data_IF_896336590356
#
_entry.id   IF_896336590356
#
_cell.length_a   1.000
_cell.length_b   1.000
_cell.length_c   1.000
_cell.angle_alpha   90.00
_cell.angle_beta   90.00
_cell.angle_gamma   90.00
#
_symmetry.space_group_name_H-M   'P 1'
#
loop_
_entity.id
_entity.type
_entity.pdbx_description
1 polymer ?
#
# COMPACT_ATOMS: atom_id res chain seq x y z
N UNK A 1 3.38 0.80 -11.26
CA UNK A 1 3.64 2.08 -11.24
C UNK A 1 3.13 2.86 -9.99
N UNK A 2 4.57 3.79 -9.99
CA UNK A 2 4.31 4.67 -8.37
C UNK A 2 3.44 5.56 -8.68
N UNK A 3 2.95 6.89 -8.09
CA UNK A 3 1.86 7.45 -7.82
C UNK A 3 2.89 8.97 -8.47
N UNK A 4 1.79 10.00 -9.00
CA UNK A 4 2.67 11.02 -9.33
C UNK A 4 1.32 12.42 -8.84
N UNK A 5 2.11 13.58 -8.84
CA UNK A 5 1.49 14.87 -8.91
C UNK A 5 1.12 15.63 -10.08
N UNK A 6 0.03 16.07 -10.16
CA UNK A 6 -0.34 17.38 -11.04
C UNK A 6 0.29 18.52 -10.22
N UNK A 7 0.79 19.28 -10.87
CA UNK A 7 1.17 20.99 -10.83
C UNK A 7 0.43 21.80 -11.59
N UNK A 8 -0.40 22.90 -11.72
CA UNK A 8 -1.02 23.39 -12.99
C UNK A 8 -1.43 24.70 -12.45
N UNK A 9 -1.74 25.71 -13.37
CA UNK A 9 -2.17 27.05 -12.97
C UNK A 9 -3.62 26.97 -14.47
N UNK A 10 -4.63 27.37 -14.40
CA UNK A 10 -5.51 26.98 -14.87
C UNK A 10 -6.57 28.86 -15.21
N UNK A 11 -7.40 29.12 -15.88
CA UNK A 11 -8.93 30.10 -15.60
C UNK A 11 -9.67 29.42 -14.91
N UNK A 12 -10.89 29.93 -14.61
CA UNK A 12 -11.99 29.52 -13.87
C UNK A 12 -12.83 28.60 -15.16
N UNK A 13 -12.92 29.11 -16.57
CA UNK A 13 -13.25 27.73 -17.62
C UNK A 13 -11.99 27.02 -18.25
N UNK A 14 -10.48 26.25 -17.21
CA UNK A 14 -9.95 25.71 -17.15
C UNK A 14 -8.93 25.34 -18.40
N UNK A 15 -8.72 26.88 -18.69
CA UNK A 15 -8.00 27.59 -19.55
C UNK A 15 -6.67 27.53 -19.33
N UNK A 16 -5.54 26.94 -19.74
CA UNK A 16 -4.03 26.32 -19.27
C UNK A 16 -3.05 27.00 -20.46
N UNK A 17 -3.39 27.44 -21.50
CA UNK A 17 -2.45 28.31 -22.42
C UNK A 17 -2.99 28.81 -23.44
N UNK A 18 -2.32 29.76 -24.47
CA UNK A 18 -2.97 30.38 -25.18
C UNK A 18 -1.43 30.05 -26.45
N UNK A 19 -1.35 30.23 -27.64
CA UNK A 19 -0.14 29.96 -28.37
C UNK A 19 0.67 29.16 -28.12
N UNK A 20 0.60 28.21 -27.27
CA UNK A 20 2.02 27.63 -26.91
C UNK A 20 2.72 28.21 -25.75
N UNK A 21 1.95 29.09 -25.10
CA UNK A 21 2.61 29.94 -23.56
C UNK A 21 1.50 30.21 -22.37
N UNK A 22 1.46 30.62 -21.67
CA UNK A 22 0.80 31.05 -20.17
C UNK A 22 0.16 32.49 -20.94
N UNK A 23 -0.83 32.87 -20.77
CA UNK A 23 -1.31 34.18 -21.07
C UNK A 23 -1.39 34.94 -19.87
N UNK A 24 -0.93 34.85 -18.86
CA UNK A 24 -0.95 35.63 -17.61
C UNK A 24 0.91 35.38 -17.14
N UNK A 25 0.50 36.44 -15.96
CA UNK A 25 2.04 36.21 -15.25
C UNK A 25 1.81 36.26 -13.50
N UNK A 26 1.68 35.72 -12.64
CA UNK A 26 2.02 35.47 -11.19
C UNK A 26 3.49 35.04 -10.38
N UNK A 27 4.17 35.82 -10.06
CA UNK A 27 5.16 35.57 -9.13
C UNK A 27 5.01 34.51 -8.45
N UNK A 28 3.91 34.77 -7.60
CA UNK A 28 3.51 33.73 -6.52
C UNK A 28 3.64 32.57 -6.56
N UNK A 29 2.50 32.19 -8.01
CA UNK A 29 2.96 30.81 -8.30
C UNK A 29 4.05 30.43 -9.30
N UNK A 30 4.40 31.24 -10.06
CA UNK A 30 5.69 30.56 -10.03
C UNK A 30 6.72 30.02 -9.26
N UNK A 31 6.63 30.94 -8.01
CA UNK A 31 7.50 30.85 -6.85
C UNK A 31 7.17 29.35 -6.32
N UNK A 32 5.80 29.15 -6.29
CA UNK A 32 4.86 27.63 -5.81
C UNK A 32 5.18 26.96 -6.32
N UNK A 33 5.29 27.11 -7.70
CA UNK A 33 5.77 26.08 -8.75
C UNK A 33 7.15 25.12 -8.65
N UNK A 34 8.02 26.04 -8.46
CA UNK A 34 9.58 25.77 -8.55
C UNK A 34 9.54 25.34 -7.07
N UNK A 35 9.45 26.02 -5.53
CA UNK A 35 9.72 25.17 -4.75
C UNK A 35 8.87 23.82 -4.32
N UNK A 36 7.76 23.35 -4.89
CA UNK A 36 7.24 22.70 -4.67
C UNK A 36 7.97 21.01 -5.85
N UNK A 37 7.94 21.66 -7.04
CA UNK A 37 9.32 20.59 -7.85
C UNK A 37 10.47 20.59 -8.20
N UNK A 38 11.38 21.07 -7.32
CA UNK A 38 12.74 21.46 -7.03
C UNK A 38 13.13 20.03 -6.27
N UNK A 39 14.58 20.11 -7.13
CA UNK A 39 14.96 18.58 -6.91
C UNK A 39 14.15 17.00 -6.80
N UNK A 40 13.28 17.12 -7.57
CA UNK A 40 12.23 16.09 -7.93
C UNK A 40 12.28 16.10 -9.40
N UNK A 41 11.20 14.73 -10.11
CA UNK A 41 11.09 14.66 -11.69
C UNK A 41 9.96 15.64 -11.76
N UNK A 42 10.14 15.99 -13.11
CA UNK A 42 9.22 16.79 -13.82
C UNK A 42 8.77 16.40 -15.14
N UNK A 43 7.88 15.50 -15.42
CA UNK A 43 7.58 15.05 -16.72
C UNK A 43 6.30 16.17 -17.57
N UNK A 44 7.01 16.24 -18.64
CA UNK A 44 5.95 17.28 -19.39
C UNK A 44 5.93 16.98 -21.30
N UNK A 45 5.05 17.06 -22.00
CA UNK A 45 5.26 16.90 -23.36
C UNK A 45 6.34 17.99 -24.24
N UNK A 46 7.15 17.80 -25.13
CA UNK A 46 7.56 18.46 -26.09
C UNK A 46 7.10 19.97 -26.16
N UNK A 47 6.38 20.49 -26.40
CA UNK A 47 5.31 21.66 -26.76
C UNK A 47 5.72 22.46 -25.26
N UNK A 48 5.72 21.99 -24.31
CA UNK A 48 5.78 22.62 -22.54
C UNK A 48 7.39 22.91 -22.65
N UNK A 49 8.29 21.60 -23.42
CA UNK A 49 10.09 22.19 -23.13
C UNK A 49 9.92 23.56 -24.19
N UNK A 50 9.60 23.27 -25.11
CA UNK A 50 9.30 24.49 -26.45
C UNK A 50 8.84 25.71 -25.65
N UNK A 51 8.23 25.72 -25.15
CA UNK A 51 6.94 27.09 -24.23
C UNK A 51 8.45 27.51 -23.26
N UNK A 52 9.00 26.99 -22.74
CA UNK A 52 9.67 27.17 -21.52
C UNK A 52 11.20 27.80 -22.19
N UNK A 53 11.83 27.19 -23.33
CA UNK A 53 12.89 27.48 -24.14
C UNK A 53 13.99 26.99 -23.61
N UNK A 54 14.02 26.30 -22.39
CA UNK A 54 14.78 25.43 -21.73
C UNK A 54 14.24 24.32 -20.69
N UNK A 55 15.21 23.42 -20.18
CA UNK A 55 15.47 22.37 -18.84
C UNK A 55 15.13 23.46 -17.56
N UNK A 56 14.26 22.74 -16.58
CA UNK A 56 13.76 23.31 -15.30
C UNK A 56 15.74 22.91 -14.22
N UNK A 57 16.14 24.04 -13.89
CA UNK A 57 17.87 23.75 -13.46
C UNK A 57 17.28 22.36 -12.18
N UNK A 58 18.00 21.86 -11.35
CA UNK A 58 17.96 21.01 -10.04
C UNK A 58 16.35 20.43 -10.25
N UNK A 59 16.19 19.90 -11.32
CA UNK A 59 15.02 18.82 -11.78
C UNK A 59 15.84 17.99 -12.84
N UNK A 60 14.89 16.41 -12.68
CA UNK A 60 15.30 15.43 -13.52
C UNK A 60 14.13 16.32 -14.37
N UNK A 61 14.19 16.38 -15.53
CA UNK A 61 13.13 16.91 -16.87
C UNK A 61 12.90 15.54 -18.01
N UNK A 62 12.03 15.07 -17.87
CA UNK A 62 10.98 13.86 -18.78
C UNK A 62 10.58 14.44 -19.76
N UNK A 63 10.76 14.50 -21.02
CA UNK A 63 9.94 14.73 -21.84
C UNK A 63 9.26 14.07 -22.59
N UNK A 64 8.24 14.14 -22.91
CA UNK A 64 7.43 12.72 -23.67
C UNK A 64 7.67 13.11 -25.33
N UNK A 65 7.53 12.10 -25.68
CA UNK A 65 7.72 12.37 -27.36
C UNK A 65 6.68 11.15 -27.90
N UNK A 66 6.76 10.35 -29.01
CA UNK A 66 6.40 9.11 -29.54
C UNK A 66 6.80 8.02 -28.91
N UNK A 67 7.92 7.94 -28.71
CA UNK A 67 8.61 6.93 -28.64
C UNK A 67 9.02 6.86 -27.09
N UNK A 68 8.60 8.04 -26.39
CA UNK A 68 9.06 7.97 -24.59
C UNK A 68 7.58 8.70 -24.00
N UNK A 69 6.78 7.51 -23.83
CA UNK A 69 5.24 7.73 -23.19
C UNK A 69 5.21 7.85 -22.01
N UNK A 70 4.21 8.49 -21.58
CA UNK A 70 3.98 8.37 -20.31
C UNK A 70 3.65 7.08 -19.20
N UNK A 71 3.65 6.04 -19.86
CA UNK A 71 3.66 4.67 -19.40
C UNK A 71 5.21 4.72 -19.19
N UNK A 72 6.18 4.69 -20.14
CA UNK A 72 7.44 4.25 -20.20
C UNK A 72 8.11 5.05 -18.92
N UNK A 73 7.93 6.61 -18.70
CA UNK A 73 8.49 7.06 -17.95
C UNK A 73 8.09 6.80 -16.61
N UNK A 74 6.73 6.86 -16.03
CA UNK A 74 6.54 6.42 -15.33
C UNK A 74 7.07 4.67 -14.43
N UNK A 75 7.44 3.97 -15.39
CA UNK A 75 7.72 2.67 -15.44
C UNK A 75 9.54 2.81 -14.76
N UNK A 76 10.19 3.92 -15.65
CA UNK A 76 11.61 4.18 -15.48
C UNK A 76 11.74 4.65 -13.97
N UNK A 77 10.98 5.92 -13.73
CA UNK A 77 11.15 6.18 -12.29
C UNK A 77 10.03 5.42 -11.16
N UNK A 78 9.88 4.56 -11.34
CA UNK A 78 9.19 3.55 -10.49
C UNK A 78 10.48 2.16 -10.12
N UNK A 79 11.46 2.80 -10.08
CA UNK A 79 12.60 2.21 -9.39
C UNK A 79 13.29 2.47 -7.55
N UNK A 80 14.08 1.83 -7.35
CA UNK A 80 14.68 2.02 -6.00
C UNK A 80 15.67 3.56 -5.90
N UNK A 81 15.87 3.40 -7.34
CA UNK A 81 16.90 4.48 -7.68
C UNK A 81 16.59 6.11 -7.29
N UNK A 82 15.20 6.33 -7.33
CA UNK A 82 14.24 7.42 -7.86
C UNK A 82 13.08 7.32 -6.39
N UNK A 83 13.57 6.60 -5.23
CA UNK A 83 12.11 6.42 -4.33
C UNK A 83 12.40 7.92 -3.88
N UNK A 84 13.53 8.50 -3.63
CA UNK A 84 13.48 9.66 -2.67
C UNK A 84 12.81 11.05 -3.74
N UNK A 85 12.48 10.90 -4.74
CA UNK A 85 12.10 11.81 -5.75
C UNK A 85 10.42 11.54 -5.87
N UNK A 86 9.68 12.66 -5.70
CA UNK A 86 8.43 12.75 -6.17
C UNK A 86 8.18 13.09 -7.58
N UNK A 87 7.28 12.73 -8.66
CA UNK A 87 6.89 12.55 -9.69
C UNK A 87 6.29 13.84 -10.15
N UNK A 88 6.43 14.93 -10.80
CA UNK A 88 5.25 15.73 -11.19
C UNK A 88 5.08 15.76 -12.66
N UNK A 89 3.87 16.00 -12.89
CA UNK A 89 3.57 16.28 -14.05
C UNK A 89 3.05 17.64 -14.13
N UNK A 90 3.48 18.10 -15.03
CA UNK A 90 3.91 19.52 -15.25
C UNK A 90 2.91 20.09 -16.66
N UNK A 91 2.61 19.34 -17.91
CA UNK A 91 1.88 19.69 -18.95
C UNK A 91 2.15 19.22 -19.99
N UNK A 92 2.02 19.60 -21.36
CA UNK A 92 0.66 20.64 -21.56
C UNK A 92 -0.49 19.78 -21.70
N UNK A 93 -1.47 20.65 -21.92
CA UNK A 93 -2.84 19.62 -21.88
C UNK A 93 -3.56 18.56 -22.02
N UNK A 94 -2.59 18.20 -23.64
CA UNK A 94 -2.61 16.76 -24.18
C UNK A 94 -2.13 15.69 -22.87
N UNK A 95 -1.02 16.29 -22.24
CA UNK A 95 -0.15 15.20 -20.96
C UNK A 95 -1.56 15.29 -19.76
N UNK A 96 -2.32 16.44 -19.23
CA UNK A 96 -2.78 16.53 -18.11
C UNK A 96 -4.23 15.62 -18.81
N UNK A 97 -4.83 15.83 -19.63
CA UNK A 97 -5.92 15.24 -19.89
C UNK A 97 -5.72 13.32 -19.94
N UNK A 98 -4.48 13.12 -21.08
CA UNK A 98 -4.32 11.66 -20.53
C UNK A 98 -4.50 11.27 -19.43
N UNK A 99 -3.30 11.77 -18.62
CA UNK A 99 -3.15 11.36 -17.15
C UNK A 99 -4.57 11.59 -16.39
N UNK A 100 -5.40 12.42 -16.33
CA UNK A 100 -6.93 12.29 -15.76
C UNK A 100 -7.75 11.30 -16.48
N UNK A 101 -7.44 10.68 -17.54
CA UNK A 101 -8.29 10.00 -18.69
C UNK A 101 -7.72 8.73 -18.09
N UNK A 102 -6.64 7.97 -18.13
CA UNK A 102 -6.24 6.79 -17.95
C UNK A 102 -5.30 6.58 -16.79
N UNK A 103 -4.89 7.37 -16.08
CA UNK A 103 -4.35 7.08 -14.97
C UNK A 103 -4.38 8.36 -13.46
N UNK A 104 -6.20 8.61 -13.79
CA UNK A 104 -6.51 9.40 -12.34
C UNK A 104 -6.06 8.35 -11.11
N UNK A 105 -6.52 7.34 -10.84
CA UNK A 105 -6.21 6.02 -9.82
C UNK A 105 -5.09 6.56 -9.07
N UNK A 106 -3.79 7.00 -10.19
CA UNK A 106 -2.71 7.09 -9.99
C UNK A 106 -1.92 8.69 -9.00
N UNK A 107 -3.08 9.94 -9.26
CA UNK A 107 -2.64 11.28 -8.92
C UNK A 107 -2.96 11.17 -7.40
N UNK A 108 -1.42 11.28 -6.51
CA UNK A 108 -1.63 11.63 -5.41
C UNK A 108 -2.11 12.94 -5.03
N UNK A 109 -1.65 13.96 -5.25
CA UNK A 109 -1.73 15.07 -4.99
C UNK A 109 -2.10 16.35 -6.19
N UNK A 110 -3.00 17.06 -6.43
CA UNK A 110 -3.15 17.91 -7.24
C UNK A 110 -2.50 19.38 -6.56
N UNK A 111 -1.93 20.43 -7.32
CA UNK A 111 -1.34 21.33 -6.81
C UNK A 111 -1.78 22.43 -8.09
N UNK A 112 -3.18 22.94 -7.53
CA UNK A 112 -4.24 23.62 -8.51
C UNK A 112 -4.04 25.14 -8.32
N UNK A 113 -3.76 26.29 -9.05
CA UNK A 113 -3.59 27.35 -8.99
C UNK A 113 -5.12 27.62 -10.00
N UNK A 114 -5.80 28.51 -9.10
CA UNK A 114 -6.96 29.07 -10.16
C UNK A 114 -6.75 30.63 -10.34
N UNK A 115 -6.57 31.37 -11.20
CA UNK A 115 -6.00 32.40 -11.77
C UNK A 115 -7.63 33.17 -11.58
N UNK A 116 -7.62 33.85 -11.10
CA UNK A 116 -9.06 35.04 -11.09
C UNK A 116 -8.16 37.04 -11.41
N UNK A 117 -8.46 37.27 -13.05
CA UNK A 117 -8.59 38.31 -13.11
C UNK A 117 -9.72 38.98 -13.53
N UNK A 118 -9.96 40.54 -13.94
CA UNK A 118 -10.87 41.18 -14.36
C UNK A 118 -11.08 40.91 -15.53
N UNK A 119 -10.37 40.99 -16.63
CA UNK A 119 -10.31 40.79 -17.91
C UNK A 119 -10.61 39.10 -18.40
N UNK A 120 -11.49 38.94 -19.74
CA UNK A 120 -11.26 37.67 -20.00
C UNK A 120 -10.15 37.06 -20.42
N UNK A 121 -9.43 36.26 -19.95
CA UNK A 121 -8.29 35.46 -20.56
C UNK A 121 -8.99 34.48 -21.57
N UNK A 122 -8.44 34.57 -22.95
CA UNK A 122 -8.66 33.35 -23.60
C UNK A 122 -8.01 32.67 -24.21
N UNK A 123 -8.30 31.12 -23.88
CA UNK A 123 -7.30 30.21 -23.88
C UNK A 123 -7.61 28.91 -25.47
N UNK A 124 -6.48 28.77 -25.83
CA UNK A 124 -6.47 27.07 -26.87
C UNK A 124 -6.69 26.03 -26.41
N UNK A 125 -5.86 25.84 -25.26
CA UNK A 125 -5.18 24.94 -24.55
C UNK A 125 -6.18 24.39 -23.17
N UNK A 126 -6.92 23.43 -23.12
CA UNK A 126 -7.54 23.19 -21.61
C UNK A 126 -7.42 21.85 -21.21
N UNK A 127 -7.78 22.17 -19.73
CA UNK A 127 -7.77 21.12 -18.84
C UNK A 127 -9.28 20.42 -18.86
N UNK A 128 -9.14 19.49 -19.02
CA UNK A 128 -10.39 17.95 -18.76
C UNK A 128 -11.11 18.72 -16.88
N UNK A 129 -12.26 18.88 -17.30
CA UNK A 129 -12.80 19.38 -15.62
C UNK A 129 -12.75 18.19 -14.64
N UNK A 130 -11.74 18.27 -13.45
CA UNK A 130 -11.38 17.04 -12.49
C UNK A 130 -12.92 16.80 -11.40
N UNK A 131 -12.75 15.62 -11.18
CA UNK A 131 -14.01 15.07 -10.25
C UNK A 131 -13.50 15.35 -9.03
N UNK A 132 -13.79 16.55 -8.48
CA UNK A 132 -13.12 16.91 -7.01
C UNK A 132 -13.71 15.79 -5.99
N UNK A 133 -14.96 15.36 -6.42
CA UNK A 133 -15.34 14.52 -5.20
C UNK A 133 -14.15 13.47 -4.32
N UNK A 134 -13.39 12.90 -5.15
CA UNK A 134 -12.27 11.96 -5.40
C UNK A 134 -11.42 12.82 -4.38
N UNK A 135 -11.46 13.80 -4.11
CA UNK A 135 -10.26 14.55 -3.37
C UNK A 135 -10.54 15.22 -2.08
N UNK A 136 -9.52 15.59 -0.97
CA UNK A 136 -9.83 16.33 -0.10
C UNK A 136 -8.67 17.39 -0.25
N UNK A 137 -9.84 18.22 -0.13
CA UNK A 137 -9.15 19.87 -0.52
C UNK A 137 -8.18 20.33 1.57
N UNK A 138 -7.26 20.26 1.15
CA UNK A 138 -5.81 20.41 2.64
C UNK A 138 -5.38 21.94 2.93
N UNK A 139 -5.09 22.05 1.56
CA UNK A 139 -4.73 23.56 1.82
C UNK A 139 -4.76 24.67 1.00
N UNK A 140 -5.12 25.66 1.39
CA UNK A 140 -5.60 27.36 0.31
C UNK A 140 -4.31 28.32 0.40
N UNK A 141 -4.56 28.83 0.13
CA UNK A 141 -3.96 30.52 -0.17
C UNK A 141 -4.11 31.21 -1.44
N UNK A 142 -4.32 32.59 -0.86
CA UNK A 142 -4.31 33.03 -2.16
C UNK A 142 -3.21 34.22 -2.30
N UNK A 143 -2.93 34.24 -3.55
CA UNK A 143 -1.72 35.65 -4.07
C UNK A 143 -2.11 36.66 -3.86
N UNK A 144 -1.29 37.95 -3.78
CA UNK A 144 -1.51 39.24 -3.78
C UNK A 144 -2.53 39.95 -5.15
N UNK A 145 -2.29 38.84 -6.32
CA UNK A 145 -3.46 39.24 -7.48
C UNK A 145 -4.61 38.37 -7.20
N UNK A 146 -4.53 37.76 -6.47
CA UNK A 146 -6.16 37.70 -5.73
C UNK A 146 -6.30 35.56 -6.24
N UNK A 147 -5.12 35.30 -6.89
CA UNK A 147 -5.43 34.27 -7.46
C UNK A 147 -5.44 33.02 -6.11
N UNK A 148 -5.78 31.90 -6.25
CA UNK A 148 -6.24 31.09 -5.39
C UNK A 148 -5.61 29.93 -5.93
N UNK A 149 -4.52 29.22 -4.47
CA UNK A 149 -3.46 27.76 -4.98
C UNK A 149 -4.27 27.06 -4.25
N UNK A 150 -4.41 25.63 -4.18
CA UNK A 150 -5.29 25.30 -3.55
C UNK A 150 -4.72 23.58 -4.06
N UNK A 151 -4.67 22.78 -2.86
CA UNK A 151 -3.92 21.06 -2.69
C UNK A 151 -4.78 20.27 -2.45
N UNK A 152 -5.23 19.54 -3.59
CA UNK A 152 -6.26 18.69 -3.63
C UNK A 152 -5.51 17.22 -3.46
N UNK A 153 -5.84 16.36 -2.16
CA UNK A 153 -5.58 15.16 -1.85
C UNK A 153 -6.02 13.84 -2.16
N UNK A 154 -5.86 13.38 -3.16
CA UNK A 154 -6.44 12.00 -3.48
C UNK A 154 -7.41 10.97 -2.18
N UNK A 155 -8.34 10.67 -2.02
CA UNK A 155 -9.46 9.75 -0.61
C UNK A 155 -9.46 8.54 -1.53
N UNK A 156 -7.79 8.04 0.05
CA UNK A 156 -8.09 6.50 -0.65
C UNK A 156 -9.05 5.63 0.22
N UNK A 157 -9.96 5.10 -0.67
CA UNK A 157 -11.35 4.57 -0.37
C UNK A 157 -11.09 3.10 0.64
N UNK A 158 -9.67 2.86 0.03
CA UNK A 158 -9.95 1.05 0.57
C UNK A 158 -9.23 1.59 2.09
N UNK A 159 -8.24 2.46 2.39
CA UNK A 159 -7.90 2.79 4.13
C UNK A 159 -9.63 3.37 4.65
N UNK A 160 -10.10 4.20 3.96
CA UNK A 160 -11.99 4.45 4.46
C UNK A 160 -12.68 2.57 5.05
N UNK A 161 -12.38 1.85 4.60
CA UNK A 161 -13.22 0.39 4.53
C UNK A 161 -13.04 0.63 6.13
N UNK A 162 -11.23 0.54 6.59
CA UNK A 162 -10.72 0.34 8.09
C UNK A 162 -11.24 1.27 9.04
N UNK A 163 -11.44 2.69 8.13
CA UNK A 163 -11.86 3.46 9.30
C UNK A 163 -13.52 3.65 9.88
N UNK A 164 -14.36 2.70 8.63
CA UNK A 164 -15.42 2.98 9.04
C UNK A 164 -15.59 1.67 9.72
N UNK A 165 -14.61 0.28 9.71
CA UNK A 165 -14.66 -0.83 11.01
C UNK A 165 -14.38 -0.48 11.98
N UNK A 166 -13.34 0.43 12.05
CA UNK A 166 -12.99 0.89 13.69
C UNK A 166 -14.56 1.78 13.94
N UNK A 167 -14.99 2.55 13.36
CA UNK A 167 -16.08 3.44 13.61
C UNK A 167 -17.77 2.91 13.90
N UNK A 168 -17.58 1.35 13.43
CA UNK A 168 -18.74 0.64 13.59
C UNK A 168 -18.57 -0.57 14.90
N UNK A 169 -17.65 -0.70 15.18
CA UNK A 169 -16.86 -1.32 16.23
C UNK A 169 -17.32 -0.32 17.56
N UNK A 170 -16.93 0.67 17.75
CA UNK A 170 -16.66 1.94 18.64
C UNK A 170 -18.57 1.75 18.90
N UNK A 171 -19.46 2.02 17.82
CA UNK A 171 -21.05 2.36 17.72
C UNK A 171 -21.58 1.54 18.21
N UNK A 172 -20.62 -0.19 17.99
CA UNK A 172 -22.16 -1.07 17.59
C UNK A 172 -21.14 -2.28 18.46
N UNK A 173 -20.21 -2.35 18.62
CA UNK A 173 -19.24 -3.37 19.52
C UNK A 173 -19.80 -4.39 20.49
N UNK A 174 -19.91 -5.34 20.93
CA UNK A 174 -20.27 -5.84 22.22
C UNK A 174 -19.08 -5.84 23.07
N UNK A 175 -19.74 -5.17 24.49
CA UNK A 175 -18.38 -5.34 25.36
C UNK A 175 -18.48 -6.32 25.89
N UNK A 176 -17.08 -7.23 25.79
CA UNK A 176 -16.77 -8.50 25.95
C UNK A 176 -15.81 -8.56 27.26
N UNK A 177 -15.87 -9.14 28.07
CA UNK A 177 -14.27 -9.90 29.15
C UNK A 177 -13.02 -10.59 28.29
N UNK A 178 -12.00 -10.38 27.96
CA UNK A 178 -11.12 -11.16 27.20
C UNK A 178 -10.23 -12.22 28.39
N UNK A 179 -9.14 -12.69 27.82
CA UNK A 179 -8.45 -13.65 28.22
C UNK A 179 -7.21 -12.70 28.92
N UNK A 180 -7.01 -10.95 28.47
CA UNK A 180 -5.36 -10.56 29.03
C UNK A 180 -6.45 -9.45 30.19
N UNK A 181 -7.36 -9.68 29.93
CA UNK A 181 -8.35 -8.78 31.54
C UNK A 181 -8.61 -7.57 31.24
N UNK A 182 -8.73 -6.64 30.04
CA UNK A 182 -8.30 -5.69 29.55
C UNK A 182 -10.24 -5.69 29.02
N UNK A 183 -10.53 -6.39 28.52
CA UNK A 183 -11.68 -6.23 27.84
C UNK A 183 -11.82 -5.60 26.09
N UNK A 184 -12.92 -5.91 25.33
CA UNK A 184 -12.51 -5.81 24.29
C UNK A 184 -14.40 -4.97 23.96
N UNK A 185 -14.12 -4.07 23.00
CA UNK A 185 -15.54 -4.10 21.67
C UNK A 185 -15.38 -4.94 21.04
N UNK A 186 -16.45 -5.74 20.49
CA UNK A 186 -16.19 -6.60 18.75
C UNK A 186 -17.54 -6.56 18.51
N UNK A 187 -17.33 -6.82 17.20
CA UNK A 187 -18.22 -7.62 16.20
C UNK A 187 -17.63 -8.76 15.72
N UNK A 188 -18.62 -9.43 14.80
CA UNK A 188 -18.55 -10.63 14.41
C UNK A 188 -18.38 -11.09 12.98
N UNK A 189 -17.92 -11.15 11.89
CA UNK A 189 -18.47 -11.40 10.34
C UNK A 189 -17.90 -10.37 9.46
N UNK A 190 -16.83 -9.47 9.63
CA UNK A 190 -16.74 -8.47 8.89
C UNK A 190 -15.63 -9.14 7.54
N UNK A 191 -15.68 -8.21 6.36
CA UNK A 191 -14.60 -8.20 5.61
C UNK A 191 -14.31 -6.98 4.88
N UNK A 192 -13.08 -6.43 4.72
CA UNK A 192 -12.47 -5.59 4.21
C UNK A 192 -11.36 -5.90 3.08
N UNK A 193 -11.42 -5.24 1.85
CA UNK A 193 -10.78 -5.46 0.51
C UNK A 193 -9.99 -4.02 -0.05
N UNK A 194 -9.07 -4.70 -0.60
CA UNK A 194 -7.60 -3.46 -0.89
C UNK A 194 -7.48 -3.90 -2.00
N UNK A 195 -7.40 -2.99 -2.97
CA UNK A 195 -6.81 -3.28 -4.32
C UNK A 195 -5.18 -3.47 -4.35
N UNK A 196 -4.65 -4.04 -4.84
CA UNK A 196 -3.47 -4.23 -5.15
C UNK A 196 -2.83 -3.77 -6.66
N UNK A 197 -3.52 -3.21 -7.36
CA UNK A 197 -2.79 -3.21 -8.81
C UNK A 197 -1.58 -2.29 -9.02
N UNK A 198 -0.99 -2.42 -10.11
CA UNK A 198 0.50 -1.09 -9.82
C UNK A 198 1.17 -1.20 -8.96
N UNK A 199 1.61 -2.57 -8.53
CA UNK A 199 2.78 -2.83 -7.16
C UNK A 199 1.94 -2.73 -5.62
N UNK A 200 0.78 -1.56 -5.81
CA UNK A 200 0.29 -1.42 -4.54
C UNK A 200 0.16 -1.94 -2.76
N UNK A 201 0.96 -1.92 -1.89
CA UNK A 201 0.48 -2.08 -0.75
C UNK A 201 0.06 -1.81 0.39
N UNK A 202 -1.07 -2.84 0.91
CA UNK A 202 -2.07 -1.57 2.10
C UNK A 202 -1.30 -1.72 3.13
N UNK A 203 -0.57 -0.81 3.42
CA UNK A 203 0.52 -0.38 4.54
C UNK A 203 -0.36 0.89 4.44
N UNK A 204 -1.42 1.14 6.16
CA UNK A 204 -1.87 2.13 6.30
C UNK A 204 -1.27 3.34 6.76
N UNK A 205 -1.93 4.63 6.43
CA UNK A 205 -1.17 6.12 6.22
C UNK A 205 -1.77 6.66 7.68
N UNK A 206 -3.01 6.09 7.68
CA UNK A 206 -3.67 7.39 9.14
C UNK A 206 -2.48 6.69 10.24
N UNK A 207 -1.61 5.83 10.21
CA UNK A 207 -0.66 4.87 11.35
C UNK A 207 0.70 4.50 10.83
N UNK A 208 1.62 4.67 11.16
CA UNK A 208 3.01 4.07 10.72
C UNK A 208 2.56 2.80 10.81
N UNK A 209 2.68 1.69 10.06
CA UNK A 209 3.18 0.27 9.92
C UNK A 209 4.96 -0.04 9.72
N UNK A 210 5.22 -0.84 10.67
CA UNK A 210 7.03 -1.38 10.53
C UNK A 210 7.30 -2.08 9.43
N UNK A 211 7.20 -1.33 8.32
CA UNK A 211 7.42 -2.34 7.01
C UNK A 211 8.39 -3.44 7.17
N UNK A 212 9.78 -3.01 7.25
CA UNK A 212 10.85 -3.97 7.81
C UNK A 212 10.70 -5.07 8.49
N UNK A 213 9.74 -4.72 9.97
CA UNK A 213 9.59 -5.65 10.40
C UNK A 213 8.53 -6.81 10.16
N UNK A 214 7.15 -6.31 9.30
CA UNK A 214 6.29 -7.14 8.71
C UNK A 214 6.79 -8.16 7.81
N UNK A 215 8.10 -7.52 6.82
CA UNK A 215 8.64 -8.08 5.66
C UNK A 215 9.44 -9.03 6.43
N UNK A 216 10.44 -8.95 7.56
CA UNK A 216 11.17 -9.90 8.21
C UNK A 216 10.23 -11.26 8.92
N UNK A 217 8.87 -10.82 9.26
CA UNK A 217 8.08 -11.80 9.52
C UNK A 217 7.91 -12.72 8.40
N UNK A 218 7.37 -12.41 7.88
CA UNK A 218 6.85 -12.42 6.37
C UNK A 218 8.05 -13.48 5.57
N UNK A 219 9.14 -13.31 6.10
CA UNK A 219 10.36 -14.19 5.12
C UNK A 219 10.38 -14.93 6.44
N UNK A 220 10.54 -14.82 7.79
CA UNK A 220 10.57 -15.95 8.79
C UNK A 220 9.40 -17.35 8.01
N UNK A 221 7.94 -16.69 7.86
CA UNK A 221 7.36 -17.40 7.63
C UNK A 221 7.61 -18.38 6.45
N UNK A 222 8.27 -18.11 4.99
CA UNK A 222 8.53 -18.40 4.49
C UNK A 222 9.43 -19.29 4.41
N UNK A 223 10.55 -18.92 5.01
CA UNK A 223 11.84 -19.78 5.38
C UNK A 223 11.36 -21.30 6.54
N UNK A 224 10.07 -20.99 6.76
CA UNK A 224 9.82 -22.04 7.45
C UNK A 224 9.91 -22.16 9.14
N UNK A 225 11.38 -21.77 9.49
CA UNK A 225 11.85 -21.48 10.63
C UNK A 225 10.84 -21.30 11.97
N UNK A 226 10.88 -22.10 12.88
CA UNK A 226 10.03 -21.77 14.34
C UNK A 226 10.79 -21.46 15.46
N UNK A 227 12.18 -21.30 15.46
CA UNK A 227 13.09 -20.80 16.27
C UNK A 227 12.99 -19.07 16.03
N UNK A 228 13.57 -18.50 16.74
CA UNK A 228 13.40 -16.96 17.04
C UNK A 228 14.43 -16.55 16.18
N UNK A 229 15.21 -17.35 16.38
CA UNK A 229 16.93 -16.57 16.00
C UNK A 229 17.15 -15.56 14.86
N UNK A 230 16.31 -16.28 13.66
CA UNK A 230 16.24 -15.29 12.38
C UNK A 230 15.19 -14.08 12.94
N UNK A 231 14.35 -14.00 13.25
CA UNK A 231 13.91 -12.48 13.99
C UNK A 231 14.61 -11.65 14.80
N UNK A 232 15.60 -12.45 15.54
CA UNK A 232 16.25 -11.62 16.03
C UNK A 232 17.81 -11.14 15.46
N UNK A 233 18.21 -11.90 14.69
CA UNK A 233 19.55 -11.63 14.16
C UNK A 233 18.65 -10.33 13.03
N UNK A 234 17.58 -10.15 12.59
CA UNK A 234 17.03 -9.55 11.59
C UNK A 234 16.77 -8.47 12.93
N UNK A 235 16.73 -8.06 14.16
CA UNK A 235 15.94 -6.73 15.22
C UNK A 235 14.44 -7.24 15.39
N UNK A 236 14.08 -8.21 15.06
CA UNK A 236 12.59 -8.43 14.89
C UNK A 236 12.14 -9.04 16.31
N UNK A 237 11.50 -8.58 16.90
CA UNK A 237 10.62 -8.96 18.86
C UNK A 237 9.71 -9.15 18.88
N UNK A 238 8.43 -9.23 17.76
CA UNK A 238 7.24 -9.09 17.91
C UNK A 238 6.48 -10.46 18.45
N UNK A 239 7.28 -11.61 18.14
CA UNK A 239 7.32 -12.91 19.44
C UNK A 239 7.15 -13.12 20.46
N UNK A 240 8.69 -12.14 21.24
CA UNK A 240 9.45 -12.18 22.00
C UNK A 240 8.09 -12.66 23.78
N UNK A 241 7.56 -12.12 23.52
CA UNK A 241 6.18 -11.83 25.00
C UNK A 241 5.48 -13.45 25.03
N UNK A 242 5.55 -14.35 23.81
CA UNK A 242 4.34 -14.80 22.93
C UNK A 242 5.25 -16.27 23.44
N UNK A 243 6.82 -16.34 23.57
CA UNK A 243 7.29 -17.13 23.28
C UNK A 243 8.41 -17.68 24.47
N UNK A 244 8.23 -16.43 25.74
CA UNK A 244 8.95 -16.76 27.11
C UNK A 244 8.82 -17.99 27.85
N UNK A 245 7.81 -19.02 27.73
CA UNK A 245 7.86 -20.33 28.07
C UNK A 245 8.31 -21.46 27.42
N UNK A 246 8.90 -21.49 26.40
CA UNK A 246 8.65 -22.43 25.44
C UNK A 246 10.18 -22.18 24.61
N UNK A 247 10.32 -21.10 24.23
CA UNK A 247 12.01 -20.72 23.08
C UNK A 247 11.68 -21.01 21.75
N UNK A 248 10.36 -21.66 21.53
CA UNK A 248 10.23 -21.74 19.95
C UNK A 248 8.56 -21.65 19.54
N UNK A 249 8.30 -21.10 18.37
CA UNK A 249 6.93 -20.87 18.19
C UNK A 249 6.02 -22.27 18.24
N UNK A 250 7.03 -23.24 18.39
CA UNK A 250 5.73 -25.11 17.56
C UNK A 250 5.49 -24.62 16.85
N UNK A 251 4.66 -25.86 15.97
CA UNK A 251 4.36 -26.01 14.90
C UNK A 251 3.16 -25.21 14.26
N UNK A 252 3.68 -23.60 14.23
CA UNK A 252 3.09 -22.75 13.82
C UNK A 252 2.94 -22.00 12.42
N UNK A 253 2.62 -21.29 12.16
CA UNK A 253 2.81 -20.53 10.50
C UNK A 253 3.89 -21.26 9.86
N UNK A 254 5.09 -21.06 10.18
CA UNK A 254 6.32 -21.35 9.09
C UNK A 254 6.02 -22.64 8.89
N UNK A 255 6.13 -23.65 10.11
CA UNK A 255 5.62 -25.22 9.93
C UNK A 255 4.65 -25.97 9.25
N UNK A 256 3.78 -25.09 9.74
CA UNK A 256 2.31 -25.10 8.76
C UNK A 256 2.13 -24.93 7.16
N UNK A 257 3.01 -23.36 7.14
CA UNK A 257 3.30 -23.63 5.51
C UNK A 257 4.37 -24.26 4.44
N UNK A 258 5.22 -24.88 5.20
CA UNK A 258 6.10 -25.38 4.40
C UNK A 258 6.73 -26.81 4.64
N UNK A 259 5.70 -27.55 6.04
CA UNK A 259 6.02 -29.31 6.72
C UNK A 259 4.75 -29.58 7.61
N UNK A 260 3.18 -29.01 6.51
CA UNK A 260 2.04 -29.69 7.03
C UNK A 260 1.62 -31.23 7.38
N UNK A 261 1.40 -31.41 8.14
CA UNK A 261 1.17 -32.77 8.24
C UNK A 261 2.53 -33.90 8.95
N UNK A 262 3.81 -33.20 9.41
CA UNK A 262 4.63 -33.88 9.82
C UNK A 262 4.91 -33.66 11.56
N UNK A 263 5.32 -34.81 12.51
CA UNK A 263 5.59 -34.21 13.92
C UNK A 263 6.19 -32.82 13.36
N UNK A 264 6.32 -32.04 14.45
CA UNK A 264 7.10 -31.12 15.02
C UNK A 264 7.99 -31.91 16.29
N UNK A 265 9.31 -31.81 16.13
CA UNK A 265 10.43 -32.09 17.16
C UNK A 265 11.02 -30.70 17.15
N UNK A 266 12.00 -29.95 16.52
CA UNK A 266 12.56 -28.59 16.36
C UNK A 266 13.38 -28.37 14.77
N UNK A 267 13.60 -27.02 15.23
CA UNK A 267 13.85 -26.47 13.60
C UNK A 267 14.68 -27.60 12.92
N UNK A 268 16.02 -27.61 13.38
CA UNK A 268 17.16 -28.31 13.23
C UNK A 268 16.73 -30.26 12.52
N UNK A 269 15.60 -31.10 12.54
CA UNK A 269 15.35 -31.84 12.27
C UNK A 269 14.97 -31.83 10.78
N UNK A 270 15.14 -32.64 10.02
CA UNK A 270 14.57 -33.14 8.72
C UNK A 270 13.32 -33.55 8.98
N UNK A 271 12.01 -32.19 8.54
CA UNK A 271 10.82 -32.54 8.40
C UNK A 271 10.33 -32.99 7.11
N UNK A 272 11.33 -33.66 5.98
CA UNK A 272 11.12 -34.25 5.01
C UNK A 272 9.36 -35.56 5.28
N UNK A 273 8.83 -35.21 4.48
CA UNK A 273 7.52 -36.14 3.74
C UNK A 273 6.32 -35.56 4.88
N UNK A 274 6.48 -34.04 5.10
CA UNK A 274 5.38 -32.80 5.06
C UNK A 274 4.71 -32.29 3.92
N UNK A 275 3.63 -31.70 4.10
CA UNK A 275 3.24 -30.68 2.74
C UNK A 275 3.64 -29.70 2.77
N UNK A 276 5.02 -29.44 1.91
CA UNK A 276 5.04 -27.89 1.24
C UNK A 276 4.17 -27.03 0.76
N UNK A 277 3.11 -26.49 1.61
CA UNK A 277 1.53 -25.97 0.84
C UNK A 277 1.92 -24.90 0.23
N UNK A 278 3.10 -23.72 0.21
CA UNK A 278 3.92 -22.93 -0.29
C UNK A 278 4.45 -22.66 -1.79
N UNK A 279 4.76 -23.88 -1.89
CA UNK A 279 5.80 -24.68 -2.64
C UNK A 279 4.51 -25.19 -3.89
N UNK A 280 3.80 -26.17 -3.32
CA UNK A 280 2.12 -26.71 -3.98
C UNK A 280 1.34 -25.42 -4.65
N UNK A 281 0.95 -24.52 -3.86
CA UNK A 281 0.29 -23.39 -4.31
C UNK A 281 1.33 -22.64 -5.14
N UNK A 282 1.96 -22.35 -5.60
CA UNK A 282 3.45 -21.81 -6.31
C UNK A 282 3.01 -22.77 -7.77
N UNK A 283 3.15 -23.94 -7.63
CA UNK A 283 2.80 -25.09 -8.61
C UNK A 283 1.47 -24.79 -9.39
N UNK A 284 0.67 -24.83 -8.20
CA UNK A 284 -0.92 -24.80 -8.58
C UNK A 284 -1.40 -23.39 -9.52
N UNK A 285 -0.69 -22.44 -9.62
CA UNK A 285 -0.74 -21.47 -9.79
C UNK A 285 -0.18 -21.28 -11.27
N UNK A 286 0.99 -21.99 -11.18
CA UNK A 286 1.65 -22.11 -13.01
C UNK A 286 0.83 -23.05 -13.78
N UNK A 287 0.58 -24.49 -13.39
CA UNK A 287 0.04 -25.69 -14.14
C UNK A 287 -1.56 -25.43 -13.97
N UNK A 288 -2.25 -25.28 -12.92
CA UNK A 288 -3.65 -25.38 -12.61
C UNK A 288 -4.50 -24.54 -12.47
N UNK A 289 -4.39 -22.90 -12.97
CA UNK A 289 -4.51 -21.72 -12.39
C UNK A 289 -6.22 -21.55 -11.76
N UNK A 290 -6.98 -22.95 -12.36
CA UNK A 290 -7.97 -22.76 -12.56
C UNK A 290 -8.56 -23.21 -10.95
N UNK A 291 -7.41 -24.03 -10.52
CA UNK A 291 -7.91 -24.63 -9.50
C UNK A 291 -8.60 -24.29 -8.03
N UNK A 292 -9.38 -24.70 -7.89
CA UNK A 292 -10.11 -23.91 -6.81
C UNK A 292 -9.38 -24.66 -5.43
N UNK A 293 -8.26 -24.76 -5.15
CA UNK A 293 -7.41 -25.46 -4.10
C UNK A 293 -6.69 -25.33 -3.61
N UNK A 294 -6.11 -23.80 -4.32
CA UNK A 294 -4.79 -23.10 -4.21
C UNK A 294 -4.73 -22.20 -2.80
N UNK A 295 -4.68 -22.83 -1.69
CA UNK A 295 -5.19 -22.40 -0.40
C UNK A 295 -3.57 -23.06 0.50
N UNK A 296 -3.45 -22.27 1.49
CA UNK A 296 -2.51 -22.53 2.80
C UNK A 296 -3.51 -22.59 3.96
N UNK A 297 -3.60 -23.67 4.73
CA UNK A 297 -4.12 -24.08 6.23
C UNK A 297 -3.11 -24.02 6.78
N UNK A 298 -2.85 -22.84 8.11
CA UNK A 298 -2.61 -22.74 9.19
C UNK A 298 -3.19 -23.36 10.38
N UNK A 299 -4.11 -23.79 10.57
CA UNK A 299 -5.04 -24.73 11.38
C UNK A 299 -4.83 -25.52 11.60
N UNK A 300 -3.76 -26.50 12.15
CA UNK A 300 -3.65 -28.05 12.61
C UNK A 300 -4.62 -27.94 13.68
N UNK A 301 -4.98 -28.56 13.50
CA UNK A 301 -6.45 -29.15 15.04
C UNK A 301 -5.64 -30.25 15.82
N UNK A 302 -4.41 -31.41 15.50
CA UNK A 302 -4.06 -32.30 16.09
C UNK A 302 -3.00 -31.24 17.36
N UNK A 303 -2.59 -29.97 16.71
CA UNK A 303 -1.29 -29.58 16.95
C UNK A 303 -1.41 -28.04 17.70
N UNK A 304 -2.28 -27.82 17.89
CA UNK A 304 -2.66 -26.54 18.72
C UNK A 304 -2.22 -26.17 20.04
N UNK A 305 -2.06 -27.37 20.62
CA UNK A 305 -1.32 -27.65 22.36
C UNK A 305 -0.09 -27.39 22.43
N UNK A 306 0.31 -27.57 21.18
CA UNK A 306 2.22 -27.46 20.61
C UNK A 306 2.16 -26.00 20.09
N UNK A 307 1.53 -25.04 20.10
CA UNK A 307 2.07 -24.39 19.18
C UNK A 307 1.87 -22.93 20.47
N UNK A 308 2.63 -21.93 20.39
CA UNK A 308 2.83 -21.27 21.26
C UNK A 308 1.51 -19.63 21.20
N UNK A 309 0.89 -19.61 20.56
CA UNK A 309 -0.71 -19.34 20.61
C UNK A 309 -1.32 -20.44 19.20
N UNK A 310 -2.41 -19.91 19.74
CA UNK A 310 -3.33 -21.11 18.57
C UNK A 310 -3.32 -19.98 16.86
N UNK A 311 -3.08 -20.20 15.65
CA UNK A 311 -3.25 -19.54 14.88
C UNK A 311 -4.18 -18.06 14.43
N UNK A 312 -3.92 -16.93 14.08
CA UNK A 312 -4.61 -16.15 14.31
C UNK A 312 -5.57 -15.85 12.21
N UNK A 313 -4.46 -16.00 11.83
CA UNK A 313 -4.46 -16.14 10.18
C UNK A 313 -4.55 -17.18 9.87
N UNK A 314 -6.01 -18.05 9.66
CA UNK A 314 -6.35 -19.58 9.68
C UNK A 314 -5.87 -20.08 8.19
N UNK A 315 -6.61 -19.48 7.41
CA UNK A 315 -6.51 -19.89 5.84
C UNK A 315 -6.00 -18.86 4.99
N UNK A 316 -5.58 -19.18 4.07
CA UNK A 316 -5.07 -18.23 2.60
C UNK A 316 -5.38 -18.79 1.44
N UNK A 317 -6.73 -17.62 0.53
CA UNK A 317 -6.65 -18.85 -0.90
C UNK A 317 -6.42 -18.01 -1.84
N UNK A 318 -5.95 -18.35 -2.72
CA UNK A 318 -5.54 -17.48 -3.99
C UNK A 318 -6.51 -17.80 -4.93
N UNK A 319 -7.23 -17.49 -5.96
CA UNK A 319 -7.80 -17.02 -7.21
C UNK A 319 -7.09 -16.69 -8.18
N UNK A 320 -6.40 -17.06 -9.42
CA UNK A 320 -5.87 -16.70 -10.69
C UNK A 320 -7.37 -16.15 -11.50
N UNK A 321 -7.57 -15.41 -12.20
CA UNK A 321 -8.03 -14.19 -12.71
C UNK A 321 -7.60 -13.45 -14.51
N UNK A 322 -8.10 -12.83 -14.80
CA UNK A 322 -7.77 -11.95 -15.95
C UNK A 322 -7.96 -12.42 -17.17
N UNK A 323 -8.56 -12.54 -18.48
CA UNK A 323 -9.06 -12.52 -19.39
C UNK A 323 -7.60 -13.54 -19.88
N UNK A 324 -6.24 -13.21 -19.85
CA UNK A 324 -5.39 -14.16 -19.75
C UNK A 324 -4.62 -14.90 -18.54
N UNK A 325 -5.43 -15.25 -17.81
CA UNK A 325 -4.92 -15.95 -16.20
C UNK A 325 -3.98 -15.33 -16.01
N UNK A 326 -3.78 -13.74 -15.92
CA UNK A 326 -2.13 -12.99 -15.56
C UNK A 326 -2.75 -12.45 -14.04
N UNK A 327 -3.56 -12.22 -13.97
CA UNK A 327 -3.99 -11.73 -12.18
C UNK A 327 -4.07 -12.72 -11.10
N UNK A 328 -3.98 -12.14 -9.97
CA UNK A 328 -4.27 -12.52 -8.83
C UNK A 328 -5.23 -12.00 -7.62
N UNK A 329 -5.94 -12.77 -6.89
CA UNK A 329 -6.99 -12.21 -6.40
C UNK A 329 -6.71 -13.17 -5.14
N UNK A 330 -6.34 -12.93 -3.45
CA UNK A 330 -6.05 -13.38 -2.49
C UNK A 330 -7.26 -12.94 -1.52
N UNK A 331 -7.86 -13.65 -0.26
CA UNK A 331 -8.41 -13.57 0.40
C UNK A 331 -7.72 -14.73 1.91
N UNK A 332 -7.64 -13.55 2.62
CA UNK A 332 -7.43 -14.12 4.22
C UNK A 332 -8.22 -14.69 5.42
N UNK A 333 -8.93 -15.48 6.03
CA UNK A 333 -9.20 -15.62 7.00
C UNK A 333 -8.47 -15.52 7.93
N UNK A 334 -8.91 -14.65 9.23
CA UNK A 334 -8.58 -14.18 10.13
C UNK A 334 -9.36 -14.19 11.44
N UNK A 335 -9.51 -15.67 12.26
CA UNK A 335 -10.11 -15.66 13.40
C UNK A 335 -10.88 -15.26 14.57
N UNK A 336 -9.69 -14.02 14.72
CA UNK A 336 -9.31 -13.17 15.89
C UNK A 336 -8.39 -12.22 15.16
N UNK A 337 -9.27 -10.86 14.92
CA UNK A 337 -8.51 -9.89 14.44
C UNK A 337 -8.55 -8.61 15.56
N UNK A 338 -7.34 -8.17 16.27
CA UNK A 338 -6.88 -6.81 16.85
C UNK A 338 -6.84 -6.33 15.85
N UNK A 339 -7.97 -4.79 15.54
CA UNK A 339 -8.11 -3.86 14.25
C UNK A 339 -7.21 -3.40 14.72
N UNK A 340 -7.03 -2.24 15.71
CA UNK A 340 -5.44 -1.41 16.08
C UNK A 340 -4.49 -1.61 16.01
N UNK A 341 -3.59 -3.24 16.06
CA UNK A 341 -2.62 -3.66 16.18
C UNK A 341 -2.28 -4.77 15.00
N UNK A 342 -3.02 -5.75 14.87
CA UNK A 342 -2.72 -6.90 14.09
C UNK A 342 -3.76 -6.81 12.88
N UNK A 343 -4.46 -6.56 12.78
CA UNK A 343 -5.11 -6.29 11.48
C UNK A 343 -4.05 -5.51 10.42
N UNK A 344 -3.82 -4.02 10.53
CA UNK A 344 -3.60 -3.60 9.31
C UNK A 344 -1.56 -4.51 9.16
N UNK A 345 -1.15 -4.81 10.36
CA UNK A 345 0.12 -5.79 10.07
C UNK A 345 -0.06 -7.15 9.52
N UNK A 346 -1.50 -8.06 9.42
CA UNK A 346 -1.83 -8.85 8.62
C UNK A 346 -2.05 -8.61 7.30
N UNK A 347 -2.76 -7.76 7.09
CA UNK A 347 -3.20 -7.56 5.16
C UNK A 347 -2.23 -7.22 4.63
N UNK A 348 -1.23 -6.40 5.20
CA UNK A 348 0.21 -5.46 4.68
C UNK A 348 1.18 -7.31 4.44
N UNK A 349 1.30 -7.96 5.34
CA UNK A 349 2.05 -9.44 4.96
C UNK A 349 1.05 -10.25 3.89
N UNK A 350 0.08 -10.49 4.30
CA UNK A 350 -0.80 -11.18 2.65
C UNK A 350 -0.84 -10.50 1.77
N UNK A 351 -0.62 -8.79 1.75
CA UNK A 351 -0.85 -8.54 0.24
C UNK A 351 0.40 -8.79 -0.40
N UNK A 352 1.62 -8.59 0.70
CA UNK A 352 3.34 -8.47 -0.10
C UNK A 352 3.01 -10.10 -0.13
N UNK A 353 3.16 -11.33 0.57
CA UNK A 353 3.14 -12.94 -0.38
C UNK A 353 1.85 -12.83 -1.31
N UNK A 354 1.10 -12.51 -1.81
CA UNK A 354 0.94 -12.51 -2.79
C UNK A 354 1.08 -11.31 -3.75
N UNK A 355 2.04 -10.46 -3.77
CA UNK A 355 2.65 -9.84 -4.52
C UNK A 355 4.41 -10.84 -4.99
N UNK A 356 4.92 -11.68 -3.96
CA UNK A 356 5.64 -12.32 -4.32
C UNK A 356 5.01 -13.13 -5.17
N UNK A 357 4.20 -14.23 -5.16
CA UNK A 357 3.29 -15.09 -5.84
C UNK A 357 3.10 -14.42 -7.23
N UNK A 358 2.85 -13.48 -6.96
CA UNK A 358 2.91 -13.15 -8.40
C UNK A 358 3.91 -12.81 -9.45
N UNK A 359 5.00 -11.86 -8.71
CA UNK A 359 6.12 -12.27 -9.31
C UNK A 359 7.20 -13.77 -9.69
N UNK A 360 6.55 -14.61 -9.18
CA UNK A 360 7.13 -15.98 -9.07
C UNK A 360 6.32 -16.88 -10.25
N UNK A 361 5.18 -16.37 -10.59
CA UNK A 361 4.19 -16.90 -11.39
C UNK A 361 4.20 -15.93 -12.68
N UNK A 362 4.71 -14.82 -12.69
CA UNK A 362 4.69 -14.01 -13.78
C UNK A 362 3.23 -13.57 -14.05
N UNK A 363 2.51 -13.07 -12.97
CA UNK A 363 1.26 -12.58 -12.85
C UNK A 363 1.31 -11.69 -11.70
N UNK A 364 0.36 -10.47 -12.10
CA UNK A 364 -0.25 -9.24 -10.97
C UNK A 364 -0.85 -9.56 -10.26
N UNK A 365 -0.73 -9.25 -8.91
CA UNK A 365 -1.07 -9.17 -7.53
C UNK A 365 -2.54 -8.00 -7.80
N UNK A 366 -3.65 -7.95 -7.51
CA UNK A 366 -4.67 -7.16 -8.33
C UNK A 366 -5.69 -6.75 -6.69
N UNK A 367 -5.61 -7.98 -5.74
CA UNK A 367 -6.96 -7.52 -4.83
C UNK A 367 -6.46 -8.61 -3.32
N UNK A 368 -6.85 -7.88 -2.66
CA UNK A 368 -6.41 -8.98 -1.21
C UNK A 368 -8.25 -8.78 -0.54
N UNK A 369 -8.44 -9.77 0.29
CA UNK A 369 -9.33 -9.79 0.81
C UNK A 369 -9.20 -10.07 2.42
N UNK A 370 -9.59 -9.50 3.17
CA UNK A 370 -9.30 -9.83 4.86
C UNK A 370 -10.84 -10.43 5.41
N UNK A 371 -11.32 -11.23 5.47
CA UNK A 371 -12.68 -12.17 6.27
C UNK A 371 -12.10 -12.60 7.55
N UNK A 372 -12.92 -11.61 8.57
CA UNK A 372 -12.71 -11.32 9.74
C UNK A 372 -14.02 -11.99 10.97
N UNK A 373 -13.04 -12.66 11.54
CA UNK A 373 -13.96 -13.68 12.81
C UNK A 373 -14.44 -12.36 14.05
N UNK A 374 -14.17 -12.96 15.07
CA UNK A 374 -14.12 -11.84 15.75
C UNK A 374 -13.35 -10.73 15.89
N UNK A 375 -13.96 -9.62 15.78
CA UNK A 375 -13.17 -8.17 15.20
C UNK A 375 -13.45 -7.42 16.20
N UNK A 376 -11.89 -6.86 16.67
CA UNK A 376 -12.41 -5.70 18.16
C UNK A 376 -11.21 -5.13 18.15
N UNK A 377 -11.61 -4.59 18.88
CA UNK A 377 -10.44 -3.09 19.36
C UNK A 377 -10.43 -3.30 21.23
N UNK A 378 -9.22 -3.74 21.84
CA UNK A 378 -9.43 -3.45 23.11
C UNK A 378 -9.52 -2.06 24.05
N UNK A 379 -10.11 -2.13 25.08
CA UNK A 379 -10.63 -1.25 25.65
C UNK A 379 -9.55 0.34 26.08
N UNK A 380 -8.65 -0.10 25.81
CA UNK A 380 -7.51 0.43 26.05
C UNK A 380 -6.62 1.40 24.88
N UNK A 381 -7.18 1.06 24.10
CA UNK A 381 -7.08 1.55 23.08
C UNK A 381 -8.19 2.66 21.86
N UNK A 382 -9.02 2.45 22.53
CA UNK A 382 -10.21 3.15 22.04
C UNK A 382 -10.34 4.83 21.94
N UNK A 383 -9.11 5.78 22.57
CA UNK A 383 -8.84 6.74 22.48
C UNK A 383 -7.53 7.09 21.36
N UNK A 384 -6.95 6.15 20.82
CA UNK A 384 -6.02 5.96 19.91
C UNK A 384 -6.96 5.67 19.02
N UNK A 385 -7.76 5.36 18.63
CA UNK A 385 -8.77 5.06 17.88
C UNK A 385 -9.65 5.86 17.24
N UNK A 386 -10.25 6.77 18.15
CA UNK A 386 -10.77 8.10 17.81
C UNK A 386 -10.44 8.86 17.59
N UNK A 387 -8.44 8.98 17.77
CA UNK A 387 -7.80 10.00 17.03
C UNK A 387 -7.25 9.65 16.05
N UNK A 388 -6.74 8.33 15.19
CA UNK A 388 -6.97 7.49 14.31
C UNK A 388 -8.23 8.23 13.45
N UNK A 389 -9.23 8.22 13.21
CA UNK A 389 -10.45 8.23 13.10
C UNK A 389 -10.91 9.85 12.54
N UNK A 390 -9.54 10.29 13.24
CA UNK A 390 -9.63 12.42 12.58
C UNK A 390 -8.66 12.20 11.61
N UNK A 391 -7.43 11.51 11.60
CA UNK A 391 -6.48 11.50 10.25
C UNK A 391 -6.72 10.97 9.10
N UNK A 392 -6.85 11.66 7.83
CA UNK A 392 -6.62 11.50 6.45
C UNK A 392 -6.31 10.26 5.58
N UNK A 393 -7.10 9.63 5.71
CA UNK A 393 -6.43 8.55 4.52
C UNK A 393 -5.80 9.07 3.18
N UNK A 394 -4.52 8.61 3.44
CA UNK A 394 -3.32 8.74 2.31
C UNK A 394 -3.40 7.75 1.09
N UNK A 395 -2.51 8.35 0.09
CA UNK A 395 -2.55 6.49 -1.07
C UNK A 395 -1.66 5.88 -0.58
N UNK A 396 -2.16 4.63 -0.35
CA UNK A 396 -1.30 3.50 -0.35
C UNK A 396 -0.05 3.36 -0.84
N UNK A 397 1.21 3.17 -0.29
CA UNK A 397 2.67 2.48 -1.06
C UNK A 397 3.03 1.43 -2.07
N UNK A 398 3.88 1.69 -2.92
CA UNK A 398 3.90 0.61 -3.82
C UNK A 398 5.32 0.04 -3.65
N UNK A 399 5.26 -1.27 -3.70
CA UNK A 399 6.44 -2.23 -3.81
C UNK A 399 7.15 -2.41 -5.09
N UNK A 400 8.45 -2.43 -5.07
CA UNK A 400 9.45 -3.02 -5.89
C UNK A 400 10.04 -4.46 -5.57
N UNK A 401 10.27 -5.08 -6.33
CA UNK A 401 10.33 -6.76 -6.49
C UNK A 401 11.88 -7.06 -7.29
N UNK A 402 12.88 -6.95 -6.78
CA UNK A 402 13.80 -7.51 -7.76
C UNK A 402 13.58 -8.56 -8.62
N UNK A 403 13.64 -8.51 -10.13
CA UNK A 403 13.28 -9.06 -10.50
C UNK A 403 14.31 -10.76 -10.94
N UNK A 404 15.37 -10.49 -10.26
CA UNK A 404 16.37 -11.46 -10.44
C UNK A 404 16.07 -12.57 -9.63
N UNK A 405 15.10 -12.44 -8.66
CA UNK A 405 15.00 -13.88 -7.98
C UNK A 405 13.83 -14.62 -8.30
N UNK A 406 13.79 -16.27 -8.30
CA UNK A 406 13.37 -16.84 -8.87
C UNK A 406 12.42 -17.89 -8.16
N UNK A 407 13.15 -17.97 -7.15
CA UNK A 407 12.58 -19.01 -6.18
C UNK A 407 12.06 -18.24 -5.11
N UNK A 408 11.22 -19.25 -4.10
CA UNK A 408 10.69 -18.58 -3.31
C UNK A 408 11.53 -18.46 -1.85
N UNK A 409 12.51 -19.37 -2.10
CA UNK A 409 13.44 -19.94 -0.54
C UNK A 409 15.11 -18.52 -0.40
N UNK A 410 14.85 -17.57 -1.95
CA UNK A 410 15.71 -16.69 -1.97
C UNK A 410 15.51 -15.53 -1.77
N UNK A 411 14.30 -15.12 -1.03
CA UNK A 411 14.05 -13.75 -0.86
C UNK A 411 14.89 -13.26 0.41
N UNK A 412 15.36 -12.17 0.64
CA UNK A 412 15.65 -11.57 1.15
C UNK A 412 15.51 -10.19 1.64
N UNK A 413 15.98 -9.26 2.51
CA UNK A 413 15.07 -8.29 2.82
C UNK A 413 15.44 -7.03 1.76
N UNK A 414 16.94 -7.27 1.26
CA UNK A 414 17.27 -6.07 0.07
C UNK A 414 16.20 -6.12 -1.19
N UNK A 415 15.85 -7.50 -1.55
CA UNK A 415 15.43 -7.62 -2.72
C UNK A 415 14.10 -7.13 -2.96
N UNK A 416 13.39 -5.94 -1.65
CA UNK A 416 12.59 -5.43 -1.47
C UNK A 416 12.69 -3.89 -1.18
N UNK A 417 11.78 -2.99 -2.08
CA UNK A 417 12.09 -1.63 -1.86
C UNK A 417 10.36 -0.94 -2.01
N UNK A 418 9.95 -0.21 -0.57
CA UNK A 418 9.27 0.60 -0.23
C UNK A 418 9.18 2.01 -1.17
N UNK A 419 8.27 2.42 -2.10
CA UNK A 419 7.98 3.67 -2.87
C UNK A 419 6.52 4.23 -2.13
N UNK A 420 7.20 5.53 -1.69
CA UNK A 420 6.24 6.30 -1.38
C UNK A 420 5.34 6.70 -0.37
N UNK A 421 5.71 6.03 0.58
CA UNK A 421 5.22 5.57 1.80
C UNK A 421 5.14 6.89 3.06
N UNK A 422 3.93 7.77 2.50
CA UNK A 422 3.83 9.18 3.16
C UNK A 422 2.34 8.66 4.40
N UNK A 423 2.79 8.63 5.58
CA UNK A 423 1.90 8.27 6.69
C UNK A 423 2.17 9.20 7.72
N UNK A 424 1.40 9.48 8.80
CA UNK A 424 0.84 10.48 9.88
C UNK A 424 2.16 10.27 11.34
N UNK A 425 3.12 8.92 10.87
CA UNK A 425 4.27 8.21 12.32
C UNK A 425 3.02 7.28 12.95
N UNK A 426 3.87 7.13 13.68
CA UNK A 426 3.39 6.27 15.52
C UNK A 426 1.92 6.85 15.57
N UNK A 427 0.85 5.98 16.07
CA UNK A 427 -0.27 6.25 16.83
C UNK A 427 0.32 5.35 18.17
N UNK A 428 0.26 6.15 19.66
CA UNK A 428 0.01 5.72 20.91
C UNK A 428 -1.06 4.65 20.61
N UNK A 429 -0.20 3.07 20.95
CA UNK A 429 -0.91 2.09 21.17
C UNK A 429 -0.39 0.63 21.66
N UNK A 430 -0.46 0.80 22.82
CA UNK A 430 0.21 -0.52 23.74
C UNK A 430 -0.60 -1.90 23.35
N UNK A 431 0.59 -2.84 23.25
CA UNK A 431 0.39 -4.10 23.14
C UNK A 431 -0.63 -4.60 24.18
N UNK A 432 -1.54 -5.12 24.17
CA UNK A 432 -2.19 -5.99 25.67
C UNK A 432 -1.69 -6.94 25.25
N UNK A 433 -1.40 -7.26 27.04
CA UNK A 433 -0.38 -8.36 27.25
C UNK A 433 -1.63 -9.64 27.84
N UNK A 434 -1.66 -10.51 27.52
CA UNK A 434 -2.00 -11.53 28.10
C UNK A 434 -1.50 -12.07 29.60
N UNK A 435 -2.04 -12.36 30.53
CA UNK A 435 -1.64 -12.50 31.86
C UNK A 435 -1.28 -13.78 31.86
#
# INVERSE_FOLDING_TARGET
MRTFNLIYAKTNDGGIGLNNGIPWRDPQDLRHFRETTEGHIVIMGRKTLESMGKELPNRINEVLTQDNTLESALIKYSTPEFKDKTIFIIGGGAVFNYCLRYFNHKINIIYETVIHTMSNIVCDIMITPIDYSRYLKLNTKQTSLGNVITEYYHKNRDELQYHYLIERIIRRGNKRNDRTGVGTLSTFGESISFDLRDNTVPLFTSRRIPFKTMLVELLFFIKGKCSLDYLHENKCRIWDKNVEAKGQLGPMYPFQMRHAGTEYIHDDVDHTGGIDQLKNMIQLIKDDPHSRRILINNYDVKNLDKMCLNPCHVLFQVYVTGDDNDELEGIVYLRSSDVMLGLPFNIASYSMLLHILGHLTNKKATKITAMLGDTHIYLNHLDSAKELLRRQTRTFPSIHIDKKITDIDDFELEHFSLLDYENYGNLSSEMPMAV
#
